data_IF_666440544033
#
_entry.id   IF_666440544033
#
_cell.length_a   1.000
_cell.length_b   1.000
_cell.length_c   1.000
_cell.angle_alpha   90.00
_cell.angle_beta   90.00
_cell.angle_gamma   90.00
#
_symmetry.space_group_name_H-M   'P 1'
#
loop_
_entity.id
_entity.type
_entity.pdbx_description
1 polymer ?
#
# COMPACT_ATOMS: atom_id res chain seq x y z
N UNK A 1 -7.88 6.13 -30.36
CA UNK A 1 -6.84 5.40 -29.16
C UNK A 1 -7.27 5.35 -27.87
N UNK A 2 -7.52 3.86 -27.32
CA UNK A 2 -7.87 3.91 -26.34
C UNK A 2 -7.40 4.11 -25.28
N UNK A 3 -7.76 5.68 -24.40
CA UNK A 3 -7.30 5.87 -22.55
C UNK A 3 -6.48 4.77 -22.36
N UNK A 4 -6.64 3.08 -22.69
CA UNK A 4 -6.09 2.24 -21.67
C UNK A 4 -4.99 1.97 -21.60
N UNK A 5 -3.85 3.03 -22.58
CA UNK A 5 -2.28 2.62 -22.83
C UNK A 5 -1.74 4.14 -21.85
N UNK A 6 -2.66 4.98 -21.86
CA UNK A 6 -1.77 5.84 -20.52
C UNK A 6 -2.15 5.68 -18.74
N UNK A 7 -2.86 4.54 -18.72
CA UNK A 7 -3.06 4.38 -17.12
C UNK A 7 -2.09 3.39 -16.40
N UNK A 8 -1.34 2.29 -17.45
CA UNK A 8 -0.67 1.56 -17.35
C UNK A 8 0.95 2.24 -17.47
N UNK A 9 0.92 2.82 -15.83
CA UNK A 9 2.72 3.04 -15.81
C UNK A 9 3.09 3.85 -14.92
N UNK A 10 4.58 3.47 -14.70
CA UNK A 10 4.67 4.65 -12.96
C UNK A 10 5.85 5.52 -14.25
N UNK A 11 5.73 6.67 -13.93
CA UNK A 11 7.01 7.58 -14.52
C UNK A 11 7.44 8.50 -13.03
N UNK A 12 8.88 8.78 -13.67
CA UNK A 12 9.63 9.48 -12.80
C UNK A 12 9.75 10.69 -13.44
N UNK A 13 9.72 11.69 -12.37
CA UNK A 13 10.13 12.93 -12.84
C UNK A 13 11.15 13.63 -12.17
N UNK A 14 11.62 14.70 -13.05
CA UNK A 14 12.76 15.82 -12.49
C UNK A 14 11.97 16.89 -11.58
N UNK A 15 12.73 17.61 -10.54
CA UNK A 15 11.62 18.46 -9.33
C UNK A 15 11.12 19.81 -10.45
N UNK A 16 11.73 19.75 -12.17
CA UNK A 16 10.96 21.00 -12.94
C UNK A 16 10.30 20.53 -14.14
N UNK A 17 9.75 18.89 -13.74
CA UNK A 17 8.94 18.07 -14.28
C UNK A 17 8.99 17.41 -15.78
N UNK A 18 10.37 17.42 -15.95
CA UNK A 18 10.56 16.48 -17.08
C UNK A 18 11.06 15.10 -16.56
N UNK A 19 10.11 14.31 -17.53
CA UNK A 19 10.32 12.85 -17.88
C UNK A 19 11.69 12.53 -17.68
N UNK A 20 11.88 11.78 -16.39
CA UNK A 20 13.11 10.92 -16.24
C UNK A 20 13.58 9.27 -16.85
N UNK A 21 12.11 8.47 -16.66
CA UNK A 21 12.30 7.36 -16.71
C UNK A 21 10.26 6.84 -17.01
N UNK A 22 9.98 6.00 -17.63
CA UNK A 22 8.59 5.44 -17.53
C UNK A 22 8.75 4.16 -17.52
N UNK A 23 8.01 3.39 -16.29
CA UNK A 23 8.48 1.73 -16.70
C UNK A 23 6.50 1.60 -17.12
N UNK A 24 6.74 0.60 -17.85
CA UNK A 24 5.69 0.36 -18.34
C UNK A 24 5.34 -1.84 -18.72
N UNK A 25 6.65 -2.36 -18.36
CA UNK A 25 6.24 -3.60 -19.05
C UNK A 25 7.35 -4.32 -17.96
N UNK A 26 6.87 -5.48 -17.07
CA UNK A 26 7.62 -6.41 -16.27
C UNK A 26 8.23 -7.51 -16.89
N UNK A 27 8.97 -7.23 -17.72
CA UNK A 27 10.23 -8.30 -18.49
C UNK A 27 10.16 -8.49 -19.49
N UNK A 28 8.86 -8.66 -20.41
CA UNK A 28 8.29 -8.55 -22.08
C UNK A 28 7.55 -7.82 -22.34
N UNK A 29 7.58 -7.25 -23.98
CA UNK A 29 6.55 -6.73 -24.43
C UNK A 29 5.10 -6.76 -23.80
N UNK A 30 4.71 -8.25 -23.87
CA UNK A 30 3.41 -9.32 -23.39
C UNK A 30 3.04 -8.89 -22.21
N UNK A 31 3.91 -8.89 -20.97
CA UNK A 31 3.70 -8.15 -20.01
C UNK A 31 3.77 -6.81 -19.29
N UNK A 32 2.89 -6.24 -19.70
CA UNK A 32 2.66 -4.92 -19.43
C UNK A 32 2.27 -4.53 -17.96
N UNK A 33 2.64 -3.54 -17.28
CA UNK A 33 1.91 -3.15 -15.88
C UNK A 33 0.41 -2.86 -16.47
N UNK A 34 -0.03 -3.55 -15.54
CA UNK A 34 -1.88 -3.48 -15.18
C UNK A 34 -2.38 -2.88 -14.13
N UNK A 35 -2.57 -1.96 -14.15
CA UNK A 35 -3.58 -1.30 -12.83
C UNK A 35 -2.09 -0.99 -11.85
N UNK A 36 -1.34 -0.11 -12.12
CA UNK A 36 -0.27 0.19 -10.75
C UNK A 36 -1.22 1.14 -9.74
N UNK A 37 -0.83 0.36 -8.18
CA UNK A 37 -1.77 1.02 -7.37
C UNK A 37 -0.93 2.25 -6.53
N UNK A 38 0.44 1.48 -6.38
CA UNK A 38 1.62 1.85 -5.14
C UNK A 38 2.88 1.88 -5.98
N UNK A 39 3.89 2.35 -5.56
CA UNK A 39 5.37 2.54 -5.65
C UNK A 39 5.87 2.76 -4.57
N UNK A 40 6.85 2.74 -3.89
CA UNK A 40 7.95 2.34 -3.01
C UNK A 40 9.33 2.28 -3.80
N UNK A 41 10.25 3.50 -3.44
CA UNK A 41 11.76 3.49 -3.68
C UNK A 41 12.87 3.47 -2.92
N UNK A 42 13.46 2.28 -2.73
CA UNK A 42 14.22 2.01 -1.79
C UNK A 42 15.47 2.72 -1.91
N UNK A 43 15.28 3.80 -1.04
CA UNK A 43 16.46 4.15 -0.40
C UNK A 43 17.78 4.26 -0.39
N UNK A 44 18.39 2.84 -0.29
CA UNK A 44 19.67 2.28 -0.09
C UNK A 44 20.46 2.07 -1.67
N UNK A 45 19.33 1.91 -2.75
CA UNK A 45 20.17 1.57 -3.93
C UNK A 45 19.63 1.89 -5.38
N UNK A 46 17.55 2.70 -4.76
CA UNK A 46 16.78 3.10 -5.72
C UNK A 46 16.20 2.13 -6.95
N UNK A 47 16.31 0.92 -5.96
CA UNK A 47 15.18 0.14 -7.12
C UNK A 47 14.03 0.50 -6.43
N UNK A 48 12.77 -0.06 -7.08
CA UNK A 48 11.74 0.62 -7.19
C UNK A 48 10.64 -1.00 -7.06
N UNK A 49 9.61 -1.07 -6.51
CA UNK A 49 8.57 -1.85 -6.21
C UNK A 49 7.20 -1.12 -6.35
N UNK A 50 6.45 -2.25 -7.52
CA UNK A 50 5.14 -1.19 -7.84
C UNK A 50 4.01 -2.66 -7.59
N UNK A 51 3.17 -2.31 -6.94
CA UNK A 51 1.88 -2.51 -6.39
C UNK A 51 1.25 -3.27 -8.14
N UNK A 52 0.43 -3.99 -8.78
CA UNK A 52 -0.19 -4.18 -9.58
C UNK A 52 -1.56 -5.15 -9.05
N UNK A 53 -2.46 -4.06 -9.03
CA UNK A 53 -3.94 -4.64 -8.70
C UNK A 53 -4.98 -3.87 -8.87
N UNK A 54 -6.27 -3.63 -9.34
CA UNK A 54 -7.71 -3.42 -9.12
C UNK A 54 -8.80 -3.86 -9.80
N UNK A 55 -9.79 -3.96 -9.05
CA UNK A 55 -11.25 -3.93 -10.06
C UNK A 55 -11.23 -5.36 -10.69
N UNK A 56 -10.91 -6.68 -9.65
CA UNK A 56 -10.33 -7.94 -10.34
C UNK A 56 -9.46 -8.12 -11.37
N UNK A 57 -8.08 -7.02 -11.39
CA UNK A 57 -7.46 -7.06 -12.04
C UNK A 57 -6.62 -8.62 -12.11
N UNK A 58 -5.80 -8.70 -13.21
CA UNK A 58 -5.17 -10.37 -13.08
C UNK A 58 -3.70 -10.07 -12.82
N UNK A 59 -3.43 -9.34 -12.36
CA UNK A 59 -1.96 -9.32 -11.96
C UNK A 59 -2.16 -8.51 -10.48
N UNK A 60 -2.35 -9.59 -9.53
CA UNK A 60 -1.92 -9.65 -8.01
C UNK A 60 -0.80 -9.77 -7.69
N UNK A 61 0.12 -9.02 -8.16
CA UNK A 61 1.78 -9.05 -7.83
C UNK A 61 2.45 -8.05 -7.03
N UNK A 62 3.78 -7.67 -6.79
CA UNK A 62 4.54 -6.59 -6.95
C UNK A 62 5.56 -7.21 -8.03
N UNK A 63 6.06 -5.95 -9.27
CA UNK A 63 6.67 -5.74 -9.33
C UNK A 63 8.23 -4.86 -9.12
N UNK A 64 9.62 -5.48 -9.15
CA UNK A 64 10.80 -5.33 -8.97
C UNK A 64 11.31 -4.47 -9.73
N UNK A 65 11.87 -3.70 -9.94
CA UNK A 65 12.68 -3.13 -10.89
C UNK A 65 14.25 -2.29 -10.25
N UNK A 66 15.30 -2.28 -11.53
CA UNK A 66 16.29 -1.51 -10.77
C UNK A 66 16.20 -0.47 -10.76
N UNK A 67 17.11 0.86 -10.01
CA UNK A 67 17.07 1.93 -10.16
C UNK A 67 17.39 2.86 -11.63
N UNK A 68 17.79 1.88 -12.69
CA UNK A 68 17.64 2.51 -14.18
C UNK A 68 16.38 1.83 -14.61
N UNK A 69 14.93 1.35 -14.21
CA UNK A 69 13.76 0.44 -15.15
C UNK A 69 14.39 -0.54 -15.53
N UNK A 70 15.11 -1.25 -15.51
CA UNK A 70 14.99 -2.55 -15.45
C UNK A 70 14.50 -3.76 -14.79
N UNK A 71 13.64 -4.23 -15.53
CA UNK A 71 13.09 -5.62 -14.82
C UNK A 71 14.03 -6.46 -13.99
N UNK A 72 13.41 -6.47 -12.44
CA UNK A 72 14.15 -7.59 -11.65
C UNK A 72 13.58 -8.94 -11.96
N UNK A 73 11.92 -8.71 -11.21
CA UNK A 73 11.32 -9.81 -11.11
C UNK A 73 9.98 -9.51 -10.33
N UNK A 74 8.91 -10.52 -10.05
CA UNK A 74 8.01 -10.32 -9.53
C UNK A 74 7.89 -10.65 -8.12
N UNK A 75 7.38 -10.08 -7.19
CA UNK A 75 6.94 -10.73 -5.79
C UNK A 75 5.39 -11.15 -5.57
N UNK A 76 5.17 -12.37 -5.32
CA UNK A 76 3.65 -13.06 -5.08
C UNK A 76 2.71 -13.12 -5.69
N UNK A 77 1.67 -13.35 -5.81
CA UNK A 77 0.89 -13.72 -7.05
C UNK A 77 -0.79 -13.87 -6.77
N UNK A 78 -1.33 -14.32 -7.65
CA UNK A 78 -2.52 -13.75 -7.13
C UNK A 78 -3.71 -15.00 -7.06
N UNK A 79 -3.94 -14.64 -5.37
CA UNK A 79 -4.36 -15.65 -4.14
C UNK A 79 -4.67 -15.40 -2.70
N UNK A 80 -4.92 -16.50 -1.83
CA UNK A 80 -5.07 -15.93 -0.73
C UNK A 80 -4.11 -16.76 0.07
N UNK A 81 -3.34 -17.93 0.24
CA UNK A 81 -2.46 -18.28 0.52
C UNK A 81 -1.57 -17.68 0.96
N UNK A 82 -0.63 -17.70 2.25
CA UNK A 82 0.64 -16.76 2.34
C UNK A 82 1.90 -16.94 1.17
N UNK A 83 2.48 -15.67 1.21
CA UNK A 83 3.09 -15.54 -0.37
C UNK A 83 2.11 -15.26 -1.44
N UNK A 84 0.56 -15.21 -1.36
CA UNK A 84 -0.15 -14.59 -2.81
C UNK A 84 -0.75 -13.60 -2.28
N UNK A 85 -1.47 -12.73 -3.06
CA UNK A 85 -2.00 -11.57 -3.23
C UNK A 85 -3.47 -11.57 -3.54
N UNK A 86 -4.33 -10.69 -3.09
CA UNK A 86 -5.28 -10.23 -3.42
C UNK A 86 -5.48 -8.22 -3.78
N UNK A 87 -5.78 -7.76 -4.14
CA UNK A 87 -5.76 -6.10 -4.25
C UNK A 87 -4.44 -5.72 -3.35
N UNK A 88 -3.31 -5.89 -3.62
CA UNK A 88 -2.29 -5.51 -3.24
C UNK A 88 -2.29 -3.89 -3.64
N UNK A 89 -2.89 -3.08 -2.07
CA UNK A 89 -3.04 -1.73 -2.72
C UNK A 89 -2.18 -0.54 -2.04
N UNK A 90 -1.25 -1.08 -1.43
CA UNK A 90 0.32 0.05 -0.69
C UNK A 90 1.62 -1.00 -0.22
N UNK A 91 2.47 -0.21 0.19
CA UNK A 91 3.68 -0.46 -0.44
C UNK A 91 4.60 0.42 1.07
N UNK A 92 5.14 -0.18 1.49
CA UNK A 92 6.31 0.43 2.27
C UNK A 92 7.54 -0.29 2.62
N UNK A 93 8.76 0.21 2.94
CA UNK A 93 9.93 0.10 3.38
C UNK A 93 10.08 0.19 4.64
N UNK A 94 10.79 -0.60 5.57
CA UNK A 94 11.30 -0.31 6.97
C UNK A 94 12.48 -0.08 6.84
N UNK A 95 13.49 0.60 7.86
CA UNK A 95 14.81 0.74 8.14
C UNK A 95 15.78 -0.37 7.71
N UNK A 96 14.75 -1.86 7.80
CA UNK A 96 15.46 -2.79 7.67
C UNK A 96 15.82 -3.10 5.92
N UNK A 97 14.74 -2.16 5.01
CA UNK A 97 14.70 -2.85 3.73
C UNK A 97 13.67 -4.14 3.40
N UNK A 98 12.71 -4.46 4.84
CA UNK A 98 11.72 -5.43 4.61
C UNK A 98 10.43 -4.73 3.57
N UNK A 99 9.73 -5.25 2.54
CA UNK A 99 8.97 -4.98 2.17
C UNK A 99 7.39 -5.15 2.69
N UNK A 100 6.87 -4.34 3.01
CA UNK A 100 5.43 -4.23 3.67
C UNK A 100 4.42 -4.20 2.52
N UNK A 101 3.75 -5.25 2.35
CA UNK A 101 1.66 -5.02 1.04
C UNK A 101 1.00 -4.74 2.31
N UNK A 102 0.22 -4.36 1.93
CA UNK A 102 -0.94 -4.30 2.30
C UNK A 102 -1.95 -4.97 1.13
N UNK A 103 -1.86 -6.27 2.04
CA UNK A 103 -3.14 -7.22 0.43
C UNK A 103 -4.19 -6.85 1.54
N UNK A 104 -5.07 -6.34 0.59
CA UNK A 104 -6.30 -5.77 1.12
C UNK A 104 -7.26 -6.68 1.12
N UNK A 105 -7.45 -6.79 0.05
CA UNK A 105 -8.73 -8.25 0.06
C UNK A 105 -8.78 -9.45 1.02
N UNK A 106 -7.24 -9.70 1.41
CA UNK A 106 -7.03 -10.96 2.16
C UNK A 106 -6.92 -9.95 3.55
N UNK A 107 -7.28 -8.98 4.09
CA UNK A 107 -7.03 -8.02 5.15
C UNK A 107 -6.04 -8.35 6.28
N UNK A 108 -4.85 -8.33 5.90
CA UNK A 108 -3.55 -8.95 5.79
C UNK A 108 -2.49 -7.70 5.44
N UNK A 109 -1.28 -7.33 6.48
CA UNK A 109 -0.23 -6.96 5.82
C UNK A 109 1.01 -8.46 5.57
N UNK A 110 1.40 -8.46 4.49
CA UNK A 110 2.23 -9.54 3.79
C UNK A 110 4.15 -8.64 4.18
N UNK A 111 4.92 -8.97 4.63
CA UNK A 111 6.19 -8.88 4.97
C UNK A 111 7.37 -9.63 3.96
N UNK A 112 7.79 -9.09 3.06
CA UNK A 112 8.58 -9.70 2.37
C UNK A 112 10.24 -9.23 2.50
N UNK A 113 11.18 -9.65 2.13
CA UNK A 113 12.40 -9.60 1.91
C UNK A 113 12.29 -9.11 0.34
N UNK A 114 13.37 -7.79 0.05
CA UNK A 114 13.46 -7.63 -1.09
C UNK A 114 13.61 -8.63 -2.59
N UNK A 115 14.51 -10.15 -1.77
CA UNK A 115 14.32 -11.03 -2.33
C UNK A 115 13.28 -11.70 -2.59
N UNK A 116 11.93 -11.41 -1.92
CA UNK A 116 10.94 -12.19 -2.37
C UNK A 116 10.10 -13.21 -1.43
N UNK A 117 11.06 -13.60 -0.47
CA UNK A 117 10.72 -14.62 0.30
C UNK A 117 9.57 -13.71 1.48
N UNK A 118 8.74 -14.46 1.75
CA UNK A 118 7.63 -13.69 2.39
C UNK A 118 8.62 -13.95 4.08
N UNK A 119 8.30 -13.55 4.79
CA UNK A 119 8.88 -13.35 6.14
C UNK A 119 8.03 -12.90 7.36
N UNK A 120 6.92 -12.72 7.08
CA UNK A 120 5.84 -12.68 8.38
C UNK A 120 4.34 -12.09 7.38
N UNK A 121 2.93 -12.44 8.48
CA UNK A 121 2.05 -12.32 8.03
C UNK A 121 1.32 -11.46 9.01
N UNK A 122 0.51 -10.38 9.29
CA UNK A 122 -0.11 -9.95 10.22
C UNK A 122 -1.47 -8.91 9.91
N UNK A 123 -2.60 -9.17 10.48
CA UNK A 123 -3.62 -9.75 10.56
C UNK A 123 -3.95 -8.30 11.35
N UNK A 124 -3.60 -7.87 12.51
CA UNK A 124 -4.10 -6.79 13.83
C UNK A 124 -4.08 -5.46 13.41
N UNK A 125 -4.21 -5.65 11.80
CA UNK A 125 -4.06 -4.10 11.54
C UNK A 125 -5.14 -3.77 10.52
N UNK A 126 -6.65 -5.01 10.31
CA UNK A 126 -7.35 -4.57 9.55
C UNK A 126 -7.09 -4.84 7.71
N UNK A 127 -7.86 -4.02 7.57
CA UNK A 127 -7.88 -4.01 5.99
C UNK A 127 -6.97 -3.27 5.19
N UNK A 128 -5.85 -2.94 5.06
CA UNK A 128 -4.71 -1.94 4.66
C UNK A 128 -5.20 -1.68 3.58
N UNK A 129 -5.19 -0.24 3.14
CA UNK A 129 -5.66 0.47 2.05
C UNK A 129 -4.26 1.39 1.98
N UNK A 130 -4.11 2.08 3.11
CA UNK A 130 -2.59 2.94 2.56
C UNK A 130 -1.51 2.45 3.89
N UNK A 131 -0.44 2.28 3.39
CA UNK A 131 1.11 1.95 4.47
C UNK A 131 1.75 3.51 4.57
N UNK A 132 2.25 3.53 5.70
CA UNK A 132 3.37 4.85 6.05
C UNK A 132 4.40 4.59 6.95
N UNK A 133 5.38 3.84 6.30
CA UNK A 133 7.33 3.95 8.06
C UNK A 133 7.75 4.91 8.01
N UNK A 134 7.51 5.50 9.38
CA UNK A 134 8.62 6.47 9.60
C UNK A 134 10.11 5.90 9.79
N UNK A 135 10.99 6.72 9.59
CA UNK A 135 12.50 6.25 9.77
C UNK A 135 12.56 5.31 10.95
N UNK A 136 11.94 5.76 12.23
CA UNK A 136 12.00 5.07 13.52
C UNK A 136 11.09 3.93 13.44
N UNK A 137 10.74 3.33 12.25
CA UNK A 137 9.89 2.06 12.29
C UNK A 137 8.88 2.23 12.98
N UNK A 138 7.99 3.17 12.59
CA UNK A 138 6.62 3.25 13.35
C UNK A 138 6.06 3.65 12.16
N UNK A 139 4.92 2.27 12.11
CA UNK A 139 3.75 2.23 11.06
C UNK A 139 2.86 2.85 11.20
N UNK A 140 2.09 3.22 10.33
CA UNK A 140 0.95 3.63 9.87
C UNK A 140 0.08 2.86 9.48
N UNK A 141 -1.47 2.45 8.96
CA UNK A 141 -2.03 1.98 8.33
C UNK A 141 -3.23 2.68 8.11
N UNK A 142 -3.98 2.83 7.34
CA UNK A 142 -5.34 3.36 6.72
C UNK A 142 -5.86 2.10 6.51
N UNK A 143 -7.19 2.12 6.97
CA UNK A 143 -8.21 0.85 6.99
C UNK A 143 -9.67 1.72 6.30
N UNK A 144 -9.97 2.06 5.20
CA UNK A 144 -10.92 2.68 4.37
C UNK A 144 -12.07 1.93 4.41
N UNK A 145 -12.30 0.78 4.87
CA UNK A 145 -13.29 0.04 4.29
C UNK A 145 -13.81 -1.26 5.25
N UNK A 146 -12.76 -1.12 6.57
CA UNK A 146 -13.62 -2.07 7.28
C UNK A 146 -14.97 -1.47 8.22
N UNK A 147 -15.73 -2.47 8.73
CA UNK A 147 -17.10 -2.25 9.30
C UNK A 147 -18.44 -3.15 9.63
N UNK A 148 -19.09 -2.81 10.69
CA UNK A 148 -19.93 -4.13 10.90
C UNK A 148 -20.44 -4.92 9.73
N UNK A 149 -20.83 -4.51 9.16
CA UNK A 149 -21.65 -5.20 7.79
C UNK A 149 -20.95 -5.01 6.34
N UNK A 150 -19.52 -4.32 6.70
CA UNK A 150 -18.67 -4.64 5.10
C UNK A 150 -18.31 -5.95 4.97
N UNK A 151 -19.47 -7.04 3.72
CA UNK A 151 -19.36 -8.15 3.68
C UNK A 151 -17.64 -8.57 3.29
N UNK A 152 -16.81 -7.52 3.85
CA UNK A 152 -15.49 -7.99 3.48
C UNK A 152 -14.47 -9.18 4.59
N UNK A 153 -15.25 -10.07 4.65
CA UNK A 153 -15.87 -11.32 5.22
C UNK A 153 -14.69 -11.34 6.47
N UNK A 154 -14.84 -12.18 7.55
CA UNK A 154 -14.17 -12.52 8.69
C UNK A 154 -14.23 -11.24 9.77
N UNK A 155 -13.65 -10.21 9.63
CA UNK A 155 -13.28 -9.36 10.42
C UNK A 155 -14.41 -8.27 10.94
N UNK A 156 -14.83 -9.64 11.99
CA UNK A 156 -16.74 -8.59 12.65
C UNK A 156 -15.49 -8.02 14.18
N UNK A 157 -16.35 -6.30 14.07
CA UNK A 157 -15.77 -5.54 14.89
C UNK A 157 -14.31 -5.07 14.68
N UNK A 158 -13.63 -4.91 13.64
CA UNK A 158 -12.43 -4.51 13.59
C UNK A 158 -13.19 -2.88 12.49
N UNK A 159 -13.14 -1.65 13.09
CA UNK A 159 -13.35 -0.68 12.73
C UNK A 159 -12.57 0.23 11.48
N UNK A 160 -12.97 1.20 10.75
CA UNK A 160 -12.39 1.62 9.67
C UNK A 160 -11.35 2.90 10.36
N UNK A 161 -10.56 3.22 9.89
CA UNK A 161 -9.45 4.17 10.74
C UNK A 161 -8.05 4.01 10.36
N UNK A 162 -7.20 5.06 11.04
CA UNK A 162 -6.10 4.57 10.80
C UNK A 162 -5.32 4.44 12.07
N UNK A 163 -4.56 2.81 11.97
CA UNK A 163 -4.08 1.99 13.37
C UNK A 163 -2.55 2.60 13.15
N UNK A 164 -1.81 2.63 13.98
CA UNK A 164 -0.48 2.90 14.46
C UNK A 164 -0.24 1.88 15.53
N UNK A 165 1.46 1.13 15.12
CA UNK A 165 1.90 0.45 15.50
C UNK A 165 3.50 0.67 14.93
N UNK A 166 3.92 -0.76 15.63
CA UNK A 166 5.77 -0.79 15.43
C UNK A 166 5.69 -1.65 14.05
N UNK A 167 6.41 -0.84 13.15
CA UNK A 167 6.76 -2.04 11.80
C UNK A 167 7.84 -3.30 12.50
N UNK A 168 8.42 -3.13 13.50
CA UNK A 168 9.49 -4.33 13.66
C UNK A 168 8.55 -5.19 14.38
N UNK A 169 7.73 -5.24 15.02
CA UNK A 169 6.96 -6.72 15.76
C UNK A 169 5.49 -6.76 15.52
N UNK A 170 4.76 -5.68 14.79
CA UNK A 170 3.82 -5.60 14.27
C UNK A 170 2.53 -5.38 15.43
N UNK A 171 3.39 -4.50 16.83
CA UNK A 171 1.98 -4.23 17.94
C UNK A 171 1.69 -3.03 17.75
N UNK A 172 0.34 -2.78 17.62
CA UNK A 172 -0.80 -2.10 17.76
C UNK A 172 -0.70 -1.01 18.82
N UNK A 173 -0.17 0.22 18.58
CA UNK A 173 -0.22 1.33 19.73
C UNK A 173 -1.05 2.01 20.00
N UNK A 174 -1.94 2.37 19.36
CA UNK A 174 -2.74 3.58 19.25
C UNK A 174 -3.71 3.57 17.73
N UNK A 175 -5.32 4.18 17.89
CA UNK A 175 -6.01 3.80 16.70
C UNK A 175 -6.60 5.21 16.49
N UNK A 176 -7.56 5.67 15.47
CA UNK A 176 -7.17 7.02 15.01
C UNK A 176 -8.88 6.42 14.11
N UNK A 177 -9.95 6.24 14.93
CA UNK A 177 -11.44 5.99 14.83
C UNK A 177 -11.77 6.98 13.01
N UNK A 178 -12.36 6.80 12.65
CA UNK A 178 -12.90 7.73 11.24
C UNK A 178 -13.97 8.33 11.85
N UNK A 179 -14.34 9.42 11.33
CA UNK A 179 -15.36 10.16 12.16
C UNK A 179 -16.33 9.94 11.54
N UNK A 180 -16.64 8.49 10.30
CA UNK A 180 -18.44 8.13 10.41
C UNK A 180 -17.84 6.25 9.87
N UNK A 181 -17.70 6.08 11.39
CA UNK A 181 -17.50 4.48 11.45
C UNK A 181 -18.27 3.68 10.70
N UNK A 182 -19.26 3.85 11.04
CA UNK A 182 -20.16 3.03 11.17
C UNK A 182 -21.24 3.24 9.64
N UNK A 183 -21.13 4.20 8.69
CA UNK A 183 -21.29 4.51 7.62
C UNK A 183 -20.75 3.71 6.22
N UNK A 184 -21.75 2.75 5.99
CA UNK A 184 -21.29 2.06 4.83
C UNK A 184 -20.83 2.80 3.36
N UNK A 185 -21.53 3.78 3.11
CA UNK A 185 -21.41 4.48 1.58
C UNK A 185 -20.13 5.46 2.14
N UNK A 186 -19.56 5.37 2.88
CA UNK A 186 -18.18 5.97 2.85
C UNK A 186 -17.02 5.75 3.46
N UNK A 187 -16.11 5.90 2.28
CA UNK A 187 -14.69 5.34 2.80
C UNK A 187 -14.12 6.06 4.13
N UNK A 188 -13.26 5.21 5.07
CA UNK A 188 -12.71 5.98 5.72
C UNK A 188 -11.07 6.56 5.10
N UNK A 189 -10.38 6.71 5.59
CA UNK A 189 -8.76 7.41 4.89
C UNK A 189 -8.16 6.07 4.09
N UNK A 190 -7.88 6.48 2.82
CA UNK A 190 -7.26 5.22 2.15
C UNK A 190 -5.91 5.38 1.95
N UNK A 191 -5.65 7.01 2.16
CA UNK A 191 -4.09 7.18 1.83
C UNK A 191 -3.15 7.58 3.10
N UNK A 192 -2.04 7.24 3.54
CA UNK A 192 -1.89 7.70 4.61
C UNK A 192 -0.59 8.42 4.81
N UNK A 193 -0.18 9.78 5.41
CA UNK A 193 1.16 10.32 5.75
C UNK A 193 1.58 10.89 6.67
N UNK A 194 2.69 10.96 7.30
CA UNK A 194 3.04 12.20 8.59
C UNK A 194 3.99 12.97 8.39
N UNK A 195 3.95 13.71 9.06
CA UNK A 195 4.60 14.96 8.67
C UNK A 195 5.89 14.83 10.19
N UNK A 196 6.85 15.93 9.85
CA UNK A 196 8.01 16.02 10.81
C UNK A 196 7.52 16.34 11.96
N UNK A 197 6.37 16.71 11.99
CA UNK A 197 5.39 17.40 13.75
C UNK A 197 5.05 15.99 14.02
N UNK A 198 4.68 14.99 13.63
CA UNK A 198 4.28 13.94 14.09
C UNK A 198 2.61 14.01 13.68
N UNK A 199 2.19 15.15 12.89
CA UNK A 199 0.65 15.29 12.62
C UNK A 199 0.39 14.10 11.73
N UNK A 200 -0.58 13.21 11.70
CA UNK A 200 -0.79 11.78 10.71
C UNK A 200 -1.93 12.60 9.85
N UNK A 201 -1.71 12.53 8.63
CA UNK A 201 -3.04 13.23 7.84
C UNK A 201 -3.41 11.93 6.77
N UNK A 202 -4.83 11.57 6.81
CA UNK A 202 -6.08 10.75 6.15
C UNK A 202 -5.98 11.34 4.98
N UNK A 203 -6.20 10.79 3.50
CA UNK A 203 -6.73 10.86 2.27
C UNK A 203 -7.74 10.35 2.22
N UNK A 204 -9.36 10.89 2.32
CA UNK A 204 -10.79 10.54 2.35
C UNK A 204 -11.51 10.39 0.92
N UNK A 205 -11.56 9.39 0.63
CA UNK A 205 -11.49 8.99 -1.22
C UNK A 205 -13.14 10.02 -1.03
N UNK A 206 -13.94 9.55 -0.25
CA UNK A 206 -15.39 9.22 -0.45
C UNK A 206 -15.95 10.89 0.06
N UNK A 207 -15.12 11.59 0.80
CA UNK A 207 -15.68 12.39 1.33
C UNK A 207 -14.99 13.96 1.15
N UNK A 208 -14.13 13.45 -0.33
CA UNK A 208 -12.80 14.12 -1.38
C UNK A 208 -12.35 15.53 -0.19
N UNK A 209 -11.83 14.91 1.16
CA UNK A 209 -11.03 15.85 2.09
C UNK A 209 -9.68 15.37 2.30
N UNK A 210 -8.85 15.74 3.02
CA UNK A 210 -7.51 15.42 3.58
C UNK A 210 -7.75 16.06 5.14
N UNK A 211 -7.92 14.45 6.33
CA UNK A 211 -7.92 14.85 7.48
C UNK A 211 -6.42 15.01 8.27
N UNK A 212 -6.51 16.08 8.67
CA UNK A 212 -5.29 16.22 9.89
C UNK A 212 -5.62 16.19 11.07
N UNK A 213 -4.59 15.04 11.68
CA UNK A 213 -4.77 14.57 13.07
C UNK A 213 -3.71 15.06 13.85
N UNK A 214 -3.87 16.29 14.65
CA UNK A 214 -2.55 16.76 15.60
C UNK A 214 -2.36 15.80 17.05
N UNK A 215 -1.02 15.65 16.85
CA UNK A 215 -0.53 15.25 18.02
C UNK A 215 -1.26 16.49 19.49
N UNK A 216 -1.40 16.10 20.40
CA UNK A 216 -1.68 16.83 21.57
C UNK A 216 -0.62 16.62 22.80
N UNK A 217 0.16 17.12 22.97
CA UNK A 217 0.68 17.23 24.24
C UNK A 217 0.37 16.90 25.46
#
# INVERSE_FOLDING_TARGET
>A
RSNEVLGNQVIKFSPDGEILMTLTHAGSDSERLHWPNDVVVDPSDGDVFVAESHRGGRNNRIVHFDRQGRFIKTIGSAGSAPGQLREPHSLALDSRGRLFVGDRENNRIQIFSQSGELLDVWTQFGRPSGLFITQDDRLYVADSESGPDTGAGELTGIMKGIRIGSAIDGTVHSFIEDLEPLRDDHSGAEGVGVDSAGNVYGAVVRRRMLERHVLRP
#
